data_IF_748547434809
#
_entry.id   IF_748547434809
#
_cell.length_a   1.000
_cell.length_b   1.000
_cell.length_c   1.000
_cell.angle_alpha   90.00
_cell.angle_beta   90.00
_cell.angle_gamma   90.00
#
_symmetry.space_group_name_H-M   'P 1'
#
loop_
_entity.id
_entity.type
_entity.pdbx_description
1 polymer ?
#
# COMPACT_ATOMS: atom_id res chain seq x y z
N UNK A 1 -15.60 -10.36 16.20
CA UNK A 1 -15.07 -10.26 15.10
C UNK A 1 -13.31 -9.81 15.03
N UNK A 2 -13.09 -9.29 15.71
CA UNK A 2 -11.10 -8.69 15.70
C UNK A 2 -10.53 -10.08 15.78
N UNK A 3 -10.37 -10.99 16.07
CA UNK A 3 -10.20 -12.80 16.53
C UNK A 3 -9.62 -12.83 15.09
N UNK A 4 -10.42 -12.86 13.99
CA UNK A 4 -10.71 -13.09 12.23
C UNK A 4 -9.69 -12.33 11.91
N UNK A 5 -9.66 -10.86 11.62
CA UNK A 5 -9.08 -10.03 11.00
C UNK A 5 -7.79 -10.39 11.61
N UNK A 6 -7.44 -10.45 12.80
CA UNK A 6 -5.77 -11.07 12.96
C UNK A 6 -4.97 -12.05 12.33
N UNK A 7 -5.66 -13.12 12.46
CA UNK A 7 -5.71 -14.67 11.51
C UNK A 7 -5.71 -14.16 10.04
N UNK A 8 -6.59 -13.69 9.49
CA UNK A 8 -6.28 -13.47 7.80
C UNK A 8 -4.76 -12.31 7.54
N UNK A 9 -5.01 -11.14 8.82
CA UNK A 9 -3.36 -10.38 8.50
C UNK A 9 -2.25 -11.45 8.57
N UNK A 10 -2.07 -11.93 9.52
CA UNK A 10 -1.19 -13.23 10.14
C UNK A 10 -0.66 -14.16 9.21
N UNK A 11 -1.69 -14.81 7.82
CA UNK A 11 -1.61 -15.86 7.20
C UNK A 11 -0.95 -14.90 6.07
N UNK A 12 -1.30 -13.54 5.16
CA UNK A 12 -0.57 -12.87 4.78
C UNK A 12 0.98 -12.08 4.82
N UNK A 13 0.85 -12.29 5.99
CA UNK A 13 2.21 -11.61 6.63
C UNK A 13 3.55 -12.86 6.70
N UNK A 14 2.93 -14.08 6.91
CA UNK A 14 3.73 -15.65 7.20
C UNK A 14 4.06 -15.72 4.84
N UNK A 15 2.42 -15.31 4.28
CA UNK A 15 3.17 -15.68 2.84
C UNK A 15 3.57 -14.69 2.38
N UNK A 16 4.39 -12.96 2.79
CA UNK A 16 4.91 -12.32 2.28
C UNK A 16 6.66 -12.71 2.82
N UNK A 17 6.31 -13.15 4.36
CA UNK A 17 7.46 -13.96 4.45
C UNK A 17 7.93 -15.00 4.25
N UNK A 18 6.91 -16.22 3.31
CA UNK A 18 8.05 -17.13 2.37
C UNK A 18 8.40 -16.80 1.00
N UNK A 19 7.75 -15.38 0.48
CA UNK A 19 8.23 -15.10 -0.75
C UNK A 19 9.57 -13.85 -0.29
N UNK A 20 9.89 -13.85 0.88
CA UNK A 20 10.68 -13.37 1.20
C UNK A 20 12.08 -14.51 1.01
N UNK A 21 11.61 -15.57 1.56
CA UNK A 21 12.59 -16.68 2.16
C UNK A 21 12.81 -17.03 0.77
N UNK A 22 11.74 -17.55 -0.20
CA UNK A 22 12.02 -17.91 -1.44
C UNK A 22 12.81 -17.55 -2.48
N UNK A 23 13.34 -16.21 -2.18
CA UNK A 23 13.53 -14.91 -3.19
C UNK A 23 15.06 -15.43 -2.73
N UNK A 24 15.38 -15.18 -1.56
CA UNK A 24 16.98 -15.50 -0.83
C UNK A 24 17.11 -17.01 -1.41
N UNK A 25 16.26 -17.94 -1.49
CA UNK A 25 16.89 -19.25 -1.80
C UNK A 25 16.90 -19.11 -3.31
N UNK A 26 15.96 -18.37 -4.17
CA UNK A 26 16.25 -18.15 -5.71
C UNK A 26 17.92 -17.39 -5.88
N UNK A 27 18.02 -16.60 -5.29
CA UNK A 27 19.06 -16.07 -5.36
C UNK A 27 20.77 -16.43 -4.80
N UNK A 28 20.37 -17.21 -4.04
CA UNK A 28 21.61 -18.60 -3.49
C UNK A 28 21.61 -19.87 -4.54
N UNK A 29 20.67 -20.25 -5.02
CA UNK A 29 20.63 -21.33 -6.32
C UNK A 29 21.12 -20.70 -7.65
N UNK A 30 20.82 -19.41 -8.05
CA UNK A 30 21.51 -19.03 -8.99
C UNK A 30 20.09 -19.64 -9.89
N UNK A 31 18.90 -20.61 -10.13
CA UNK A 31 17.99 -20.77 -10.36
C UNK A 31 17.12 -20.09 -11.02
N UNK A 32 17.06 -19.31 -12.04
CA UNK A 32 15.94 -17.93 -12.44
C UNK A 32 14.49 -18.80 -12.02
N UNK A 33 14.08 -19.48 -12.51
CA UNK A 33 12.63 -20.34 -11.96
C UNK A 33 12.10 -20.36 -10.57
N UNK A 34 13.47 -19.99 -10.06
CA UNK A 34 12.90 -19.61 -8.52
C UNK A 34 12.40 -18.13 -8.42
N UNK A 35 13.12 -16.93 -9.18
CA UNK A 35 12.77 -15.93 -9.00
C UNK A 35 11.30 -15.34 -9.96
N UNK A 36 10.89 -16.00 -10.95
CA UNK A 36 9.68 -16.37 -11.22
C UNK A 36 8.45 -16.87 -10.50
N UNK A 37 8.67 -17.52 -9.23
CA UNK A 37 7.80 -17.78 -8.35
C UNK A 37 8.01 -17.09 -7.41
N UNK A 38 8.90 -16.46 -6.97
CA UNK A 38 9.03 -15.32 -5.54
C UNK A 38 8.36 -14.00 -6.49
N UNK A 39 8.75 -13.92 -7.92
CA UNK A 39 7.93 -12.61 -8.43
C UNK A 39 6.25 -12.53 -8.44
N UNK A 40 5.86 -14.13 -8.80
CA UNK A 40 4.62 -14.26 -8.95
C UNK A 40 3.61 -14.34 -7.37
N UNK A 41 4.35 -14.73 -6.71
CA UNK A 41 4.00 -14.27 -4.92
C UNK A 41 3.85 -13.13 -4.37
N UNK A 42 5.14 -12.38 -4.94
CA UNK A 42 4.79 -11.16 -4.64
C UNK A 42 3.65 -10.32 -4.95
N UNK A 43 3.31 -10.95 -6.40
CA UNK A 43 2.18 -10.52 -7.26
C UNK A 43 1.09 -10.76 -6.44
N UNK A 44 0.78 -11.71 -6.29
CA UNK A 44 -0.35 -12.34 -5.54
C UNK A 44 -0.73 -11.75 -3.83
N UNK A 45 0.23 -11.59 -3.54
CA UNK A 45 0.32 -10.80 -1.89
C UNK A 45 0.01 -9.18 -2.39
N UNK A 46 0.64 -7.98 -3.10
CA UNK A 46 -0.04 -6.81 -3.63
C UNK A 46 -1.22 -7.07 -3.99
N UNK A 47 -1.82 -7.81 -4.58
CA UNK A 47 -2.86 -7.73 -5.01
C UNK A 47 -4.14 -8.00 -3.97
N UNK A 48 -3.71 -9.37 -3.32
CA UNK A 48 -4.80 -9.47 -2.41
C UNK A 48 -4.81 -9.51 -1.32
N UNK A 49 -2.87 -9.61 -0.45
CA UNK A 49 -2.74 -9.09 0.87
C UNK A 49 -2.64 -7.98 1.29
N UNK A 50 -2.19 -7.22 0.04
CA UNK A 50 -1.99 -5.38 0.17
C UNK A 50 -3.32 -4.97 1.09
N UNK A 51 -4.61 -4.93 0.63
CA UNK A 51 -5.79 -4.59 1.33
C UNK A 51 -6.36 -5.34 2.68
N UNK A 52 -5.69 -6.00 3.28
CA UNK A 52 -5.64 -6.73 4.29
C UNK A 52 -4.79 -6.49 4.89
N UNK A 53 -3.25 -6.20 4.82
CA UNK A 53 -1.92 -5.95 5.56
C UNK A 53 -1.98 -4.20 5.79
N UNK A 54 -2.62 -3.64 5.07
CA UNK A 54 -2.38 -2.36 4.81
C UNK A 54 -3.49 -1.59 5.03
N UNK A 55 -4.71 -2.12 4.87
CA UNK A 55 -5.83 -1.40 5.30
C UNK A 55 -5.65 -0.29 5.77
N UNK A 56 -5.17 -0.35 7.68
CA UNK A 56 -4.92 0.90 8.32
C UNK A 56 -4.33 1.48 7.97
N UNK A 57 -3.20 1.14 7.34
CA UNK A 57 -2.07 2.71 6.82
C UNK A 57 -2.62 2.97 5.73
N UNK A 58 -2.91 2.96 4.85
CA UNK A 58 -4.35 3.35 3.27
C UNK A 58 -4.91 4.08 3.99
N UNK A 59 -5.84 3.87 4.93
CA UNK A 59 -6.77 4.65 5.64
C UNK A 59 -6.14 6.13 6.30
N UNK A 60 -5.28 5.73 7.19
CA UNK A 60 -4.33 7.03 7.14
C UNK A 60 -4.22 7.93 6.10
N UNK A 61 -3.59 7.20 4.93
CA UNK A 61 -3.17 8.18 3.99
C UNK A 61 -4.13 9.16 3.29
N UNK A 62 -4.90 8.04 3.21
CA UNK A 62 -6.16 8.71 2.48
C UNK A 62 -6.78 9.88 3.37
N UNK A 63 -6.66 9.88 4.42
CA UNK A 63 -6.91 10.96 5.73
C UNK A 63 -6.46 12.59 5.15
N UNK A 64 -4.88 11.60 5.42
CA UNK A 64 -4.07 13.01 4.89
C UNK A 64 -4.26 13.50 3.39
N UNK A 65 -4.65 12.60 2.70
CA UNK A 65 -4.32 13.38 0.96
C UNK A 65 -5.64 14.12 1.00
N UNK A 66 -7.27 13.75 1.90
CA UNK A 66 -8.06 14.74 1.86
C UNK A 66 -7.81 15.78 2.44
N UNK A 67 -7.07 15.73 3.51
CA UNK A 67 -6.69 17.17 4.62
C UNK A 67 -5.64 18.46 3.45
N UNK A 68 -5.16 17.62 2.86
CA UNK A 68 -4.02 18.09 1.88
C UNK A 68 -4.66 18.97 0.39
N UNK A 69 -6.19 17.98 0.37
CA UNK A 69 -6.44 18.23 -0.55
C UNK A 69 -7.76 19.80 -0.55
N UNK A 70 -8.06 19.97 1.12
CA UNK A 70 -9.23 21.13 1.33
C UNK A 70 -8.18 22.30 1.59
N UNK A 71 -6.58 21.90 1.83
CA UNK A 71 -5.64 23.35 2.10
C UNK A 71 -5.37 23.67 0.92
N UNK A 72 -5.54 22.99 -0.25
CA UNK A 72 -5.16 23.45 -1.49
C UNK A 72 -6.03 23.97 -1.96
N UNK A 73 -7.94 23.65 -2.01
CA UNK A 73 -9.15 24.06 -2.37
C UNK A 73 -9.06 25.29 -2.00
N UNK A 74 -8.94 25.64 -0.76
CA UNK A 74 -9.33 26.58 0.22
C UNK A 74 -8.25 28.02 -0.32
N UNK A 75 -6.84 27.22 -0.69
CA UNK A 75 -5.74 28.49 -0.78
C UNK A 75 -6.11 28.91 -2.52
N UNK A 76 -6.84 27.99 -3.51
CA UNK A 76 -7.18 28.56 -4.69
C UNK A 76 -8.43 29.12 -4.51
N UNK A 77 -9.21 28.77 -3.80
CA UNK A 77 -10.28 29.51 -3.56
C UNK A 77 -9.88 31.43 -3.09
N UNK A 78 -9.06 31.22 -2.26
CA UNK A 78 -8.56 32.41 -1.78
C UNK A 78 -7.70 33.76 -2.60
N UNK A 79 -6.86 32.96 -3.28
CA UNK A 79 -5.63 33.27 -3.86
C UNK A 79 -6.89 34.02 -5.30
N UNK A 80 -8.39 33.13 -6.04
CA UNK A 80 -9.20 33.86 -7.03
C UNK A 80 -10.04 34.30 -6.43
N UNK A 81 -10.49 34.56 -5.39
CA UNK A 81 -11.10 35.83 -4.94
C UNK A 81 -10.46 37.31 -4.71
N UNK A 82 -9.11 36.88 -4.21
CA UNK A 82 -8.63 38.27 -4.00
C UNK A 82 -7.75 38.74 -5.37
N UNK A 83 -7.89 37.88 -6.96
CA UNK A 83 -8.17 38.05 -8.02
C UNK A 83 -9.20 39.09 -8.88
N UNK A 84 -10.32 38.51 -8.05
CA UNK A 84 -11.87 39.14 -8.44
C UNK A 84 -11.78 40.63 -7.80
N UNK A 85 -11.45 40.69 -6.37
CA UNK A 85 -11.60 41.85 -6.01
C UNK A 85 -10.71 43.19 -5.98
N UNK A 86 -9.49 42.55 -6.93
CA UNK A 86 -8.87 43.65 -7.08
C UNK A 86 -9.17 44.05 -8.76
N UNK A 87 -10.33 43.72 -9.31
CA UNK A 87 -10.71 44.60 -10.76
C UNK A 87 -12.11 45.38 -10.06
#
# INVERSE_FOLDING_TARGET
>A
MIKRENKEKTKWLLILFLAIVSFILAFMTQKLIFNAIAIGLAICVYKYGNPILFKEYDERRKKRYEEALQVRDAAQTAITSRRIFKK
#
